data_IF_617039905105
#
_entry.id   IF_617039905105
#
_cell.length_a   1.000
_cell.length_b   1.000
_cell.length_c   1.000
_cell.angle_alpha   90.00
_cell.angle_beta   90.00
_cell.angle_gamma   90.00
#
_symmetry.space_group_name_H-M   'P 1'
#
loop_
_entity.id
_entity.type
_entity.pdbx_description
1 polymer ?
#
# COMPACT_ATOMS: atom_id res chain seq x y z
N UNK A 1 -6.81 -6.64 4.59
CA UNK A 1 -7.09 -5.88 3.33
C UNK A 1 -8.11 -6.24 1.97
N UNK A 2 -8.65 -5.58 1.54
CA UNK A 2 -9.61 -5.53 0.54
C UNK A 2 -9.05 -5.52 -0.42
N UNK A 3 -9.10 -6.62 -1.50
CA UNK A 3 -8.44 -6.79 -2.67
C UNK A 3 -9.55 -6.50 -3.91
N UNK A 4 -9.02 -5.86 -5.29
CA UNK A 4 -10.11 -6.05 -6.39
C UNK A 4 -8.94 -6.94 -7.21
N UNK A 5 -9.80 -8.26 -7.29
CA UNK A 5 -9.04 -9.06 -8.31
C UNK A 5 -8.95 -8.94 -9.58
N UNK A 6 -10.10 -8.44 -10.11
CA UNK A 6 -10.53 -7.76 -11.26
C UNK A 6 -9.82 -7.05 -11.72
N UNK A 7 -9.42 -6.13 -11.41
CA UNK A 7 -8.65 -4.68 -11.40
C UNK A 7 -7.39 -4.75 -12.33
N UNK A 8 -7.50 -4.51 -13.07
CA UNK A 8 -6.15 -4.29 -14.32
C UNK A 8 -5.89 -3.11 -14.86
N UNK A 9 -4.36 -2.48 -14.37
CA UNK A 9 -4.05 -1.34 -14.81
C UNK A 9 -2.29 -1.70 -15.13
N UNK A 10 -2.09 -0.19 -15.86
CA UNK A 10 -0.14 -0.16 -15.55
C UNK A 10 0.25 0.01 -14.76
N UNK A 11 1.51 0.19 -14.02
CA UNK A 11 2.06 1.14 -12.85
C UNK A 11 2.61 2.13 -13.23
N UNK A 12 2.46 3.35 -12.39
CA UNK A 12 3.27 4.71 -13.47
C UNK A 12 3.39 5.04 -12.09
N UNK A 13 4.63 5.75 -11.85
CA UNK A 13 5.44 6.44 -10.90
C UNK A 13 4.66 7.68 -10.36
N UNK A 14 3.68 8.09 -11.71
CA UNK A 14 3.29 9.78 -11.31
C UNK A 14 1.74 9.54 -9.93
N UNK A 15 1.65 7.97 -10.41
CA UNK A 15 0.06 7.96 -9.18
C UNK A 15 0.67 7.24 -8.45
N UNK A 16 1.71 6.74 -7.95
CA UNK A 16 1.94 5.83 -6.62
C UNK A 16 2.60 6.83 -5.85
N UNK A 17 3.23 6.66 -4.35
CA UNK A 17 2.97 7.57 -3.47
C UNK A 17 4.63 7.42 -2.61
N UNK A 18 5.49 7.28 -3.55
CA UNK A 18 6.88 6.96 -3.58
C UNK A 18 6.99 8.49 -3.42
N UNK A 19 8.23 9.02 -2.79
CA UNK A 19 8.68 10.45 -2.75
C UNK A 19 9.89 9.98 -4.24
N UNK A 20 9.97 9.03 -4.85
CA UNK A 20 10.98 8.94 -6.04
C UNK A 20 10.09 9.45 -7.83
N UNK A 21 11.45 9.93 -8.42
CA UNK A 21 9.92 10.30 -9.32
C UNK A 21 10.36 9.33 -10.59
N UNK A 22 10.81 7.82 -10.29
CA UNK A 22 10.45 6.56 -10.91
C UNK A 22 9.61 5.77 -10.35
N UNK A 23 9.55 4.59 -10.58
CA UNK A 23 9.30 3.24 -10.52
C UNK A 23 9.69 1.82 -10.96
N UNK A 24 10.47 0.88 -10.35
CA UNK A 24 11.62 0.23 -10.87
C UNK A 24 10.32 -0.96 -12.04
N UNK A 25 8.51 -0.67 -11.68
CA UNK A 25 8.12 -1.43 -12.73
C UNK A 25 7.12 -0.90 -13.25
N UNK A 26 7.64 0.56 -13.58
CA UNK A 26 7.07 1.58 -14.92
C UNK A 26 6.55 0.62 -15.90
N UNK A 27 5.19 1.03 -16.53
CA UNK A 27 4.34 0.23 -17.46
C UNK A 27 3.96 -1.38 -17.55
N UNK A 28 4.27 -1.72 -16.11
CA UNK A 28 3.87 -3.65 -15.90
C UNK A 28 2.62 -3.25 -16.14
N UNK A 29 1.65 -4.03 -16.50
CA UNK A 29 0.45 -4.75 -16.52
C UNK A 29 0.40 -5.33 -15.06
N UNK A 30 -0.74 -4.93 -14.44
CA UNK A 30 -1.03 -5.60 -12.93
C UNK A 30 -2.63 -6.19 -12.87
N UNK A 31 -2.91 -7.23 -12.47
CA UNK A 31 -3.96 -7.20 -12.21
C UNK A 31 -4.20 -7.98 -10.43
N UNK A 32 -5.19 -6.96 -10.10
CA UNK A 32 -5.11 -7.60 -8.28
C UNK A 32 -4.87 -5.77 -7.70
N UNK A 33 -5.58 -4.70 -7.27
CA UNK A 33 -5.04 -3.48 -6.65
C UNK A 33 -6.13 -3.49 -6.06
N UNK A 34 -5.29 -2.79 -4.22
CA UNK A 34 -6.18 -2.66 -3.34
C UNK A 34 -7.11 -1.90 -3.17
N UNK A 35 -8.47 -2.24 -2.76
CA UNK A 35 -9.34 -1.37 -2.51
C UNK A 35 -9.24 -0.40 -0.74
N UNK A 36 -9.10 -1.05 -0.07
CA UNK A 36 -9.23 -0.77 1.18
C UNK A 36 -7.56 -1.50 2.26
N UNK A 37 -6.99 -0.86 2.47
CA UNK A 37 -6.27 -1.39 3.69
C UNK A 37 -6.39 -0.79 5.05
N UNK A 38 -6.17 -1.71 5.90
CA UNK A 38 -6.64 -1.39 7.11
C UNK A 38 -5.30 -1.79 8.05
N UNK A 39 -4.88 -0.91 9.01
CA UNK A 39 -4.02 -1.06 9.94
C UNK A 39 -4.36 -0.23 11.34
N UNK A 40 -4.30 -2.05 11.73
CA UNK A 40 -4.79 -1.81 13.41
C UNK A 40 -5.77 -1.41 13.87
N UNK A 41 -7.09 -2.25 13.06
CA UNK A 41 -8.53 -1.80 12.64
C UNK A 41 -9.04 -0.76 12.13
N UNK A 42 -8.40 0.57 11.63
CA UNK A 42 -8.38 1.58 10.94
C UNK A 42 -8.08 1.72 9.51
N UNK A 43 -8.74 2.37 8.94
CA UNK A 43 -8.85 2.35 7.47
C UNK A 43 -7.59 3.45 7.16
N UNK A 44 -6.67 2.71 6.84
CA UNK A 44 -5.12 3.31 6.32
C UNK A 44 -5.18 3.73 4.65
N UNK A 45 -6.39 2.80 4.06
CA UNK A 45 -6.18 3.66 2.55
C UNK A 45 -7.28 2.93 2.00
N UNK A 46 -8.17 3.86 0.92
CA UNK A 46 -9.32 3.95 0.78
C UNK A 46 -9.00 4.11 -0.73
N UNK A 47 -8.33 4.14 -1.40
CA UNK A 47 -7.92 4.75 -2.58
C UNK A 47 -7.31 6.20 -2.49
N UNK A 48 -7.03 6.63 -1.35
CA UNK A 48 -6.47 7.75 -0.88
C UNK A 48 -5.72 7.56 0.78
N UNK A 49 -4.35 7.62 1.05
CA UNK A 49 -3.90 7.70 2.24
C UNK A 49 -4.37 8.41 3.30
N UNK A 50 -5.13 7.27 4.10
CA UNK A 50 -5.74 7.95 5.20
C UNK A 50 -4.76 8.17 6.45
N UNK A 51 -3.73 7.16 6.76
CA UNK A 51 -3.07 6.75 7.98
C UNK A 51 -2.40 8.25 8.03
N UNK A 52 -1.64 8.94 9.38
CA UNK A 52 -0.87 9.33 9.51
C UNK A 52 0.34 8.68 10.25
N UNK A 53 1.63 9.63 10.33
CA UNK A 53 2.64 8.98 11.36
C UNK A 53 2.37 8.30 12.39
N UNK A 54 1.29 8.35 13.24
CA UNK A 54 0.94 8.11 14.93
C UNK A 54 -0.03 6.96 14.36
N UNK A 55 0.28 6.45 13.38
CA UNK A 55 -0.91 4.82 13.20
C UNK A 55 0.32 4.01 13.64
N UNK A 56 1.22 4.10 13.36
CA UNK A 56 2.16 3.39 13.51
C UNK A 56 2.95 3.10 15.05
N UNK A 57 3.15 1.91 15.47
CA UNK A 57 4.06 1.45 16.22
C UNK A 57 5.07 0.62 16.52
N UNK A 58 6.06 0.49 17.31
CA UNK A 58 7.30 -0.79 17.21
C UNK A 58 6.67 -1.92 17.75
N UNK A 59 7.07 -2.96 17.38
CA UNK A 59 6.79 -4.25 17.66
C UNK A 59 7.83 -4.93 17.87
N UNK A 60 7.93 -5.27 19.23
CA UNK A 60 9.27 -5.96 19.95
C UNK A 60 9.24 -7.43 19.40
N UNK A 61 10.59 -7.95 19.35
CA UNK A 61 10.52 -9.41 19.20
C UNK A 61 10.91 -10.17 20.73
N UNK A 62 11.02 -10.96 20.50
CA UNK A 62 11.17 -11.51 21.61
C UNK A 62 12.68 -12.31 21.13
N UNK A 63 13.61 -12.66 21.98
CA UNK A 63 15.11 -13.49 21.75
C UNK A 63 14.20 -14.94 20.96
N UNK A 64 15.08 -15.56 20.44
CA UNK A 64 15.06 -16.66 19.77
C UNK A 64 14.46 -18.23 20.51
N UNK A 65 13.12 -18.32 20.44
CA UNK A 65 12.24 -19.47 20.87
C UNK A 65 13.29 -20.62 21.11
#
# INVERSE_FOLDING_TARGET
MLLDPARTRPVRAAEMHSASDYDPYEGWEVTGWPRVVLLRGQVAYDGKIRASTRNGRFVPRSPLA
#
